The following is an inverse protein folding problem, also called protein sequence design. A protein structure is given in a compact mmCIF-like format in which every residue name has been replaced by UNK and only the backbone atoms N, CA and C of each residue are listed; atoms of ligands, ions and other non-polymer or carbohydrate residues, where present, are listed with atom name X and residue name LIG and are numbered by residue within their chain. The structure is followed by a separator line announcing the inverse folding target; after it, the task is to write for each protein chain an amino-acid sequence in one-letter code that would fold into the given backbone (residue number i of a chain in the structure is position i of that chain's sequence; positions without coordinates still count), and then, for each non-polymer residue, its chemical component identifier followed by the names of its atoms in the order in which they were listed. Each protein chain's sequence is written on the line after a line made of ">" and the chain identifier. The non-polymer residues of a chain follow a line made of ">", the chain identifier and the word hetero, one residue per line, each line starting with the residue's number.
data_IF_362474019454
#
_entry.id   IF_362474019454
#
_cell.length_a   1.000
_cell.length_b   1.000
_cell.length_c   1.000
_cell.angle_alpha   90.00
_cell.angle_beta   90.00
_cell.angle_gamma   90.00
#
_symmetry.space_group_name_H-M   'P 1'
#
loop_
_entity.id
_entity.type
_entity.pdbx_description
1 polymer ?
#
# COMPACT_ATOMS: atom_id res chain seq x y z
N UNK A 1 -37.18 -32.31 0.09
CA UNK A 1 -36.58 -30.61 -0.20
C UNK A 1 -36.53 -30.45 -1.55
N UNK A 2 -36.98 -29.65 -2.95
CA UNK A 2 -36.28 -30.19 -4.10
C UNK A 2 -34.31 -29.76 -4.34
N UNK A 3 -33.96 -30.39 -5.17
CA UNK A 3 -32.47 -30.28 -5.37
C UNK A 3 -32.37 -28.68 -5.41
N UNK A 4 -31.53 -28.20 -4.73
CA UNK A 4 -30.96 -26.79 -5.45
C UNK A 4 -30.15 -26.93 -6.38
N UNK A 5 -30.67 -25.67 -7.73
CA UNK A 5 -29.65 -25.72 -8.18
C UNK A 5 -28.34 -25.65 -7.82
N UNK A 6 -26.59 -26.57 -8.66
CA UNK A 6 -25.88 -25.85 -8.59
C UNK A 6 -25.15 -24.63 -8.19
N UNK A 7 -26.38 -23.68 -8.10
CA UNK A 7 -25.90 -22.35 -7.51
C UNK A 7 -25.79 -21.96 -6.46
N UNK A 8 -24.81 -21.90 -5.20
CA UNK A 8 -24.47 -21.49 -4.12
C UNK A 8 -24.98 -20.25 -3.71
N UNK A 9 -25.30 -19.64 -2.36
CA UNK A 9 -25.59 -19.18 -1.99
C UNK A 9 -25.00 -17.83 -2.04
N UNK A 10 -25.29 -16.48 -2.11
CA UNK A 10 -23.68 -15.75 -2.34
C UNK A 10 -23.79 -14.38 -2.90
N UNK A 11 -22.78 -13.54 -3.29
CA UNK A 11 -23.04 -12.52 -3.85
C UNK A 11 -22.41 -12.86 -5.49
N UNK A 12 -22.89 -12.53 -6.48
CA UNK A 12 -22.47 -12.96 -7.89
C UNK A 12 -22.43 -11.49 -8.79
N UNK A 13 -21.37 -11.48 -9.66
CA UNK A 13 -21.15 -10.39 -10.78
C UNK A 13 -20.58 -11.43 -12.17
N UNK A 14 -21.43 -11.91 -12.66
CA UNK A 14 -21.77 -12.35 -13.75
C UNK A 14 -22.15 -12.32 -14.54
N UNK A 15 -22.14 -11.96 -15.96
CA UNK A 15 -23.04 -12.11 -17.32
C UNK A 15 -24.08 -12.92 -16.97
N UNK A 16 -25.41 -13.37 -16.94
CA UNK A 16 -26.47 -14.26 -17.16
C UNK A 16 -26.01 -14.67 -18.66
N UNK A 17 -25.25 -16.07 -19.14
CA UNK A 17 -25.40 -16.53 -19.89
C UNK A 17 -26.59 -17.62 -20.64
N UNK A 18 -26.66 -18.02 -21.48
CA UNK A 18 -27.83 -18.70 -22.30
C UNK A 18 -28.00 -20.18 -21.35
N UNK A 19 -26.76 -20.72 -20.68
CA UNK A 19 -26.35 -21.66 -19.72
C UNK A 19 -27.14 -21.29 -18.91
N UNK A 20 -26.63 -19.92 -18.21
CA UNK A 20 -26.99 -19.89 -16.41
C UNK A 20 -28.45 -19.26 -16.64
N UNK A 21 -29.65 -18.26 -17.66
CA UNK A 21 -30.64 -18.65 -18.23
C UNK A 21 -31.34 -19.67 -17.51
N UNK A 22 -31.02 -20.72 -18.22
CA UNK A 22 -31.64 -22.13 -18.38
C UNK A 22 -31.43 -22.98 -16.90
N UNK A 23 -30.93 -22.63 -15.69
CA UNK A 23 -30.29 -22.74 -14.87
C UNK A 23 -30.94 -22.43 -13.60
N UNK A 24 -31.16 -20.71 -14.36
CA UNK A 24 -32.12 -19.67 -13.35
C UNK A 24 -33.98 -19.80 -13.48
N UNK A 25 -34.43 -20.79 -14.28
CA UNK A 25 -35.25 -21.28 -14.77
C UNK A 25 -36.44 -21.59 -13.62
N UNK A 26 -36.83 -20.79 -12.86
CA UNK A 26 -37.92 -21.29 -11.79
C UNK A 26 -36.99 -21.19 -10.61
N UNK A 27 -36.18 -20.90 -10.31
CA UNK A 27 -35.63 -20.15 -9.47
C UNK A 27 -35.44 -18.30 -9.69
N UNK A 28 -35.71 -17.35 -10.39
CA UNK A 28 -35.66 -16.16 -10.29
C UNK A 28 -36.15 -15.42 -9.41
N UNK A 29 -37.01 -16.10 -8.49
CA UNK A 29 -37.32 -15.57 -7.15
C UNK A 29 -36.47 -15.37 -6.17
N UNK A 30 -35.42 -15.99 -5.96
CA UNK A 30 -33.86 -16.30 -5.31
C UNK A 30 -32.86 -15.43 -6.11
N UNK A 31 -33.18 -15.13 -7.31
CA UNK A 31 -31.56 -14.21 -7.79
C UNK A 31 -32.09 -13.12 -7.76
N UNK A 32 -31.42 -12.17 -7.51
CA UNK A 32 -31.36 -10.73 -7.61
C UNK A 32 -30.37 -10.06 -8.97
N UNK A 33 -30.94 -9.45 -10.19
CA UNK A 33 -30.70 -9.18 -11.36
C UNK A 33 -30.82 -7.79 -11.46
N UNK A 34 -29.90 -7.33 -12.38
CA UNK A 34 -30.10 -5.93 -12.85
C UNK A 34 -29.84 -6.07 -14.25
N UNK A 35 -30.52 -4.75 -15.06
CA UNK A 35 -29.82 -4.83 -16.96
C UNK A 35 -28.21 -4.57 -16.72
N UNK A 36 -28.08 -4.63 -17.79
CA UNK A 36 -26.69 -4.30 -18.09
C UNK A 36 -26.80 -2.91 -18.55
N UNK A 37 -26.09 -2.26 -17.94
CA UNK A 37 -25.53 -0.57 -18.12
C UNK A 37 -24.56 0.09 -18.97
N UNK A 38 -25.25 0.46 -20.43
CA UNK A 38 -23.80 0.90 -21.46
C UNK A 38 -22.40 1.56 -21.03
N UNK A 39 -22.30 1.80 -19.60
CA UNK A 39 -21.11 2.59 -18.83
C UNK A 39 -20.32 1.14 -18.48
N UNK A 40 -20.35 0.02 -18.10
CA UNK A 40 -19.70 -0.80 -17.82
C UNK A 40 -20.25 -2.32 -18.81
N UNK A 41 -20.78 -2.46 -19.91
CA UNK A 41 -21.26 -2.88 -21.00
C UNK A 41 -19.75 -3.69 -21.40
N UNK A 42 -18.86 -2.72 -21.98
CA UNK A 42 -17.39 -2.95 -22.32
C UNK A 42 -16.62 -3.89 -21.78
N UNK A 43 -16.13 -3.59 -20.20
CA UNK A 43 -15.46 -4.36 -19.15
C UNK A 43 -15.88 -5.63 -19.18
N UNK A 44 -17.41 -5.76 -18.96
CA UNK A 44 -18.06 -7.29 -18.49
C UNK A 44 -18.11 -7.97 -19.54
N UNK A 45 -18.49 -7.39 -21.09
CA UNK A 45 -18.29 -8.14 -22.08
C UNK A 45 -16.80 -8.95 -22.09
N UNK A 46 -16.00 -7.65 -21.89
CA UNK A 46 -14.49 -8.01 -22.31
C UNK A 46 -14.00 -9.69 -21.45
N UNK A 47 -14.28 -9.08 -19.79
CA UNK A 47 -13.86 -10.14 -19.33
C UNK A 47 -14.45 -11.60 -19.05
N UNK A 48 -15.65 -11.82 -19.89
CA UNK A 48 -16.44 -12.70 -20.39
C UNK A 48 -15.77 -13.14 -21.31
N UNK A 49 -15.38 -12.56 -22.31
CA UNK A 49 -14.72 -13.12 -24.06
C UNK A 49 -13.25 -13.45 -23.27
N UNK A 50 -12.32 -12.71 -22.71
CA UNK A 50 -11.30 -13.13 -22.36
C UNK A 50 -11.31 -14.18 -21.56
N UNK A 51 -12.04 -14.36 -20.53
CA UNK A 51 -12.52 -15.98 -19.68
C UNK A 51 -12.66 -17.20 -20.95
N UNK A 52 -13.86 -16.90 -21.85
CA UNK A 52 -14.05 -18.13 -22.81
C UNK A 52 -12.82 -18.03 -23.78
N UNK A 53 -11.74 -17.23 -24.19
CA UNK A 53 -11.06 -17.30 -25.16
C UNK A 53 -9.86 -18.16 -24.03
N UNK A 54 -9.20 -17.49 -23.17
CA UNK A 54 -8.65 -18.41 -22.25
C UNK A 54 -9.04 -19.94 -21.92
N UNK A 55 -10.31 -20.09 -21.78
CA UNK A 55 -10.55 -21.61 -21.70
C UNK A 55 -10.06 -22.75 -23.42
N UNK A 56 -10.78 -22.02 -24.27
CA UNK A 56 -10.55 -22.46 -25.81
C UNK A 56 -9.13 -22.33 -26.11
N UNK A 57 -8.07 -21.76 -25.85
CA UNK A 57 -6.65 -21.76 -25.57
C UNK A 57 -5.88 -22.96 -25.14
N UNK A 58 -6.45 -23.33 -23.55
CA UNK A 58 -6.18 -24.04 -22.63
C UNK A 58 -6.49 -25.62 -23.48
N UNK A 59 -7.81 -25.62 -24.42
CA UNK A 59 -8.51 -27.10 -24.49
C UNK A 59 -7.76 -27.62 -25.46
N UNK A 60 -6.41 -27.01 -26.74
CA UNK A 60 -5.60 -27.75 -27.60
C UNK A 60 -5.06 -29.14 -26.87
N UNK A 61 -5.18 -29.87 -27.08
CA UNK A 61 -4.64 -31.51 -27.51
C UNK A 61 -3.37 -31.21 -28.32
N UNK A 62 -2.57 -32.51 -28.01
CA UNK A 62 -1.35 -33.12 -28.78
C UNK A 62 -0.10 -32.86 -28.52
N UNK A 63 1.27 -32.93 -28.87
CA UNK A 63 2.33 -32.20 -28.54
C UNK A 63 2.34 -30.80 -28.77
N UNK A 64 3.87 -30.37 -27.85
CA UNK A 64 3.72 -28.58 -27.64
C UNK A 64 4.03 -27.68 -28.88
N UNK A 65 4.14 -28.60 -29.90
CA UNK A 65 4.35 -27.60 -31.03
C UNK A 65 2.99 -27.56 -31.46
N UNK A 66 1.77 -28.83 -31.60
CA UNK A 66 1.01 -28.78 -32.26
C UNK A 66 -0.13 -27.91 -31.84
N UNK A 67 0.10 -27.99 -30.01
CA UNK A 67 -1.00 -27.17 -29.32
C UNK A 67 -0.49 -25.18 -29.55
N UNK A 68 0.86 -25.36 -29.52
CA UNK A 68 0.97 -24.07 -29.64
C UNK A 68 0.55 -23.47 -31.05
N UNK A 69 0.92 -24.29 -32.67
CA UNK A 69 0.41 -24.02 -33.20
C UNK A 69 -1.08 -23.42 -33.77
N UNK A 70 -1.75 -24.58 -32.99
CA UNK A 70 -3.14 -24.06 -32.96
C UNK A 70 -3.82 -23.05 -32.36
N UNK A 71 -3.71 -22.56 -30.98
CA UNK A 71 -3.25 -21.76 -30.03
C UNK A 71 -2.67 -20.17 -31.01
N UNK A 72 -1.49 -20.07 -31.34
CA UNK A 72 -1.53 -19.14 -32.49
C UNK A 72 -2.50 -18.76 -33.84
N UNK A 73 -2.69 -20.08 -34.34
CA UNK A 73 -3.50 -19.71 -35.18
C UNK A 73 -5.06 -19.14 -34.83
N UNK A 74 -5.62 -19.95 -33.31
CA UNK A 74 -7.00 -19.14 -32.82
C UNK A 74 -6.94 -17.66 -32.67
N UNK A 75 -5.63 -17.16 -31.66
CA UNK A 75 -5.31 -15.56 -31.61
C UNK A 75 -5.50 -14.74 -33.12
N UNK A 76 -4.63 -15.63 -33.68
CA UNK A 76 -4.85 -14.77 -35.36
C UNK A 76 -6.20 -14.82 -35.70
N UNK A 77 -7.26 -15.86 -35.77
CA UNK A 77 -8.20 -16.08 -35.92
C UNK A 77 -9.17 -14.91 -35.38
N UNK A 78 -9.13 -14.99 -34.24
CA UNK A 78 -10.11 -13.94 -33.38
C UNK A 78 -9.46 -12.52 -33.48
N UNK A 79 -8.02 -11.82 -33.98
CA UNK A 79 -7.95 -10.97 -34.09
C UNK A 79 -8.55 -10.41 -35.27
N UNK A 80 -8.49 -11.22 -35.98
CA UNK A 80 -9.31 -10.94 -37.65
C UNK A 80 -10.95 -10.82 -37.80
N UNK A 81 -11.66 -11.55 -36.75
CA UNK A 81 -13.05 -10.95 -35.97
C UNK A 81 -12.94 -9.26 -35.67
N UNK A 82 -11.57 -9.17 -35.18
CA UNK A 82 -12.09 -7.70 -34.02
C UNK A 82 -12.03 -6.17 -35.24
N UNK A 83 -11.07 -6.30 -36.46
CA UNK A 83 -11.49 -5.62 -37.53
C UNK A 83 -10.03 -5.53 -38.17
N UNK A 84 -10.18 -4.59 -39.67
CA UNK A 84 -8.96 -4.31 -40.40
C UNK A 84 -7.54 -3.80 -39.28
N UNK A 85 -7.78 -2.99 -38.65
CA UNK A 85 -6.56 -2.57 -37.61
C UNK A 85 -6.12 -3.56 -36.81
N UNK A 86 -6.30 -4.59 -36.60
CA UNK A 86 -5.08 -5.50 -36.30
C UNK A 86 -4.56 -6.34 -36.87
N UNK A 87 -4.05 -5.69 -38.05
CA UNK A 87 -3.36 -6.67 -38.70
C UNK A 87 -1.47 -6.58 -38.44
N UNK A 88 -1.10 -5.42 -37.95
CA UNK A 88 0.04 -5.58 -37.04
C UNK A 88 0.22 -6.19 -35.89
N UNK A 89 -0.77 -6.73 -35.28
CA UNK A 89 -1.48 -7.50 -34.11
C UNK A 89 -1.15 -8.84 -33.87
N UNK A 90 -1.17 -9.75 -35.56
CA UNK A 90 -1.10 -10.66 -35.72
C UNK A 90 0.18 -11.83 -34.71
N UNK A 91 -0.05 -12.87 -34.30
CA UNK A 91 1.10 -13.44 -33.76
C UNK A 91 2.41 -13.91 -34.85
N UNK A 92 3.67 -13.43 -35.28
CA UNK A 92 4.12 -13.31 -35.98
C UNK A 92 4.57 -15.11 -36.54
N UNK A 93 4.98 -15.74 -37.66
CA UNK A 93 5.46 -16.45 -37.50
C UNK A 93 6.49 -17.78 -36.99
N UNK A 94 7.51 -16.80 -35.96
CA UNK A 94 8.59 -17.01 -35.35
C UNK A 94 7.74 -17.70 -33.80
N UNK A 95 6.65 -17.10 -33.63
CA UNK A 95 6.40 -17.85 -32.27
C UNK A 95 7.14 -17.09 -30.98
N UNK A 96 7.79 -16.04 -31.24
CA UNK A 96 8.56 -15.84 -30.48
C UNK A 96 8.14 -14.58 -29.45
N UNK A 97 8.56 -14.56 -28.34
CA UNK A 97 8.13 -13.71 -27.14
C UNK A 97 9.49 -12.65 -27.21
N UNK A 98 9.33 -11.38 -27.79
CA UNK A 98 10.59 -9.99 -27.15
C UNK A 98 10.29 -9.93 -25.91
N UNK A 99 11.70 -10.55 -25.23
CA UNK A 99 12.04 -10.17 -23.70
C UNK A 99 12.70 -9.56 -23.38
N UNK A 100 13.77 -8.92 -23.90
CA UNK A 100 14.70 -7.60 -23.75
C UNK A 100 15.31 -6.97 -25.17
N UNK A 101 15.37 -5.76 -25.36
CA UNK A 101 16.29 -4.94 -26.54
C UNK A 101 17.20 -4.29 -25.61
N UNK A 102 18.59 -4.50 -26.31
CA UNK A 102 19.61 -3.83 -25.27
C UNK A 102 20.45 -2.97 -26.43
N UNK A 103 21.10 -1.84 -25.75
CA UNK A 103 21.61 -0.94 -26.57
C UNK A 103 23.40 -1.67 -26.07
N UNK A 104 23.75 -1.83 -24.85
CA UNK A 104 24.67 -2.21 -24.39
C UNK A 104 25.33 -2.99 -24.61
N UNK A 105 26.59 -2.72 -24.88
CA UNK A 105 27.48 -3.80 -25.48
C UNK A 105 28.99 -4.30 -24.46
N UNK A 106 29.64 -5.23 -24.46
CA UNK A 106 31.27 -5.74 -23.74
C UNK A 106 31.75 -5.15 -24.76
N UNK A 107 32.73 -4.83 -24.18
CA UNK A 107 34.53 -4.51 -24.81
C UNK A 107 34.50 -5.02 -26.14
N UNK A 108 34.37 -6.65 -26.12
CA UNK A 108 34.56 -7.57 -27.15
C UNK A 108 33.11 -7.32 -28.40
N UNK A 109 32.17 -6.72 -28.40
CA UNK A 109 31.20 -6.42 -28.91
C UNK A 109 30.06 -6.80 -28.38
N UNK A 110 29.88 -7.72 -27.76
CA UNK A 110 28.76 -8.56 -27.19
C UNK A 110 27.63 -8.43 -26.73
N UNK A 111 26.24 -8.25 -26.97
CA UNK A 111 25.30 -7.45 -26.28
C UNK A 111 25.20 -8.25 -24.81
N UNK A 112 24.67 -7.00 -24.06
CA UNK A 112 24.35 -7.35 -22.88
C UNK A 112 22.84 -6.79 -22.26
N UNK A 113 22.19 -7.99 -21.91
CA UNK A 113 20.80 -7.42 -21.56
C UNK A 113 20.81 -7.73 -20.16
N UNK A 114 19.53 -6.77 -19.49
CA UNK A 114 19.38 -6.51 -18.44
C UNK A 114 19.07 -8.26 -17.71
N UNK A 115 19.01 -8.65 -16.54
CA UNK A 115 18.52 -9.63 -15.24
C UNK A 115 16.99 -9.42 -15.54
N UNK A 116 15.84 -10.50 -15.74
CA UNK A 116 14.92 -9.81 -16.07
C UNK A 116 14.63 -10.84 -14.30
N UNK A 117 13.59 -10.17 -13.57
CA UNK A 117 12.72 -10.91 -12.70
C UNK A 117 12.33 -11.94 -12.85
N UNK A 118 11.66 -13.01 -12.14
CA UNK A 118 11.60 -14.17 -12.11
C UNK A 118 10.10 -14.60 -12.37
N UNK A 119 9.21 -13.48 -11.69
CA UNK A 119 7.78 -13.44 -11.99
C UNK A 119 8.11 -12.78 -13.70
N UNK A 120 7.16 -13.02 -14.65
CA UNK A 120 7.41 -12.33 -15.94
C UNK A 120 6.34 -11.06 -15.48
N UNK A 121 7.42 -10.22 -16.27
CA UNK A 121 6.85 -8.33 -16.13
C UNK A 121 5.21 -8.58 -16.55
N UNK A 122 4.86 -8.81 -17.27
CA UNK A 122 3.33 -9.07 -17.33
C UNK A 122 2.40 -9.62 -16.26
N UNK A 123 2.83 -10.37 -15.33
CA UNK A 123 2.03 -10.91 -14.39
C UNK A 123 2.21 -10.68 -13.12
N UNK A 124 1.26 -10.57 -12.39
CA UNK A 124 0.81 -10.17 -11.35
C UNK A 124 1.18 -11.32 -10.22
N UNK A 125 1.67 -11.14 -8.73
CA UNK A 125 2.09 -12.40 -8.04
C UNK A 125 1.98 -11.74 -6.48
N UNK A 126 1.80 -13.24 -5.96
CA UNK A 126 1.59 -12.96 -4.39
C UNK A 126 3.61 -13.59 -3.94
N UNK A 127 4.02 -12.59 -3.52
CA UNK A 127 5.20 -12.93 -2.68
C UNK A 127 5.08 -13.18 -0.93
N UNK A 128 5.52 -14.18 -0.69
CA UNK A 128 5.33 -14.69 0.77
C UNK A 128 6.84 -14.68 1.65
N UNK A 129 7.78 -14.69 0.94
CA UNK A 129 9.20 -14.80 1.63
C UNK A 129 9.24 -16.53 1.75
N UNK A 130 8.71 -17.33 1.10
CA UNK A 130 8.34 -18.78 1.51
C UNK A 130 10.20 -19.16 1.21
N UNK A 131 10.32 -20.53 2.06
CA UNK A 131 11.08 -21.63 1.57
C UNK A 131 10.88 -22.24 0.14
N UNK A 132 11.64 -21.78 -1.15
CA UNK A 132 11.23 -22.01 -2.27
C UNK A 132 10.71 -21.05 -2.97
N UNK A 133 10.29 -20.07 -2.54
CA UNK A 133 9.70 -18.68 -2.89
C UNK A 133 10.76 -17.99 -3.60
N UNK A 134 10.39 -16.92 -4.94
CA UNK A 134 11.37 -15.91 -4.82
C UNK A 134 11.45 -14.92 -3.74
N UNK A 135 12.47 -14.53 -2.76
CA UNK A 135 12.13 -13.65 -1.83
C UNK A 135 11.86 -12.06 -2.71
N UNK A 136 10.95 -11.51 -1.99
CA UNK A 136 11.30 -10.09 -2.08
C UNK A 136 12.25 -9.13 -2.70
N UNK A 137 13.52 -9.30 -1.98
CA UNK A 137 14.76 -8.33 -1.88
C UNK A 137 15.67 -8.92 -3.36
N UNK A 138 15.29 -10.90 -3.34
CA UNK A 138 15.97 -10.50 -4.53
C UNK A 138 15.25 -10.57 -6.13
N UNK A 139 13.67 -10.14 -6.08
CA UNK A 139 13.17 -9.48 -7.28
C UNK A 139 13.47 -7.61 -7.22
N UNK A 140 13.35 -7.20 -6.17
CA UNK A 140 13.73 -5.97 -5.88
C UNK A 140 14.83 -6.10 -6.59
N UNK A 141 16.24 -6.43 -6.88
CA UNK A 141 17.26 -6.52 -7.23
C UNK A 141 17.53 -6.35 -9.33
N UNK A 142 16.37 -7.43 -9.07
CA UNK A 142 16.12 -7.46 -10.85
C UNK A 142 15.05 -6.45 -11.51
N UNK A 143 13.76 -5.92 -10.78
CA UNK A 143 13.61 -4.81 -11.16
C UNK A 143 14.14 -3.65 -11.26
N UNK A 144 14.99 -3.55 -10.27
CA UNK A 144 16.50 -2.40 -10.64
C UNK A 144 17.06 -2.89 -12.21
N UNK A 145 17.26 -3.85 -12.48
CA UNK A 145 18.75 -3.37 -13.62
C UNK A 145 17.84 -3.27 -15.04
N UNK A 146 16.18 -2.89 -14.72
CA UNK A 146 15.89 -3.32 -15.94
C UNK A 146 14.96 -1.69 -15.62
N UNK A 147 14.47 -1.36 -14.94
CA UNK A 147 13.74 -0.12 -14.75
C UNK A 147 14.10 1.65 -14.97
N UNK A 148 13.65 2.56 -15.75
CA UNK A 148 13.57 3.68 -16.02
C UNK A 148 13.98 4.67 -14.99
N UNK A 149 13.01 4.65 -14.08
CA UNK A 149 12.62 5.16 -12.70
C UNK A 149 12.10 4.57 -11.82
N UNK A 150 12.58 4.64 -10.72
CA UNK A 150 12.36 3.48 -9.27
C UNK A 150 11.51 4.96 -8.00
N UNK A 151 10.51 4.74 -7.59
CA UNK A 151 9.59 5.44 -6.95
C UNK A 151 9.56 4.61 -5.63
N UNK A 152 10.03 4.98 -4.53
CA UNK A 152 10.03 4.18 -3.39
C UNK A 152 9.24 4.80 -2.43
N UNK A 153 7.84 4.43 -1.86
CA UNK A 153 7.65 4.71 -0.25
C UNK A 153 7.49 3.77 0.39
N UNK A 154 8.33 4.21 1.41
CA UNK A 154 8.71 3.27 2.91
C UNK A 154 8.82 4.60 4.14
N UNK A 155 8.07 3.77 5.00
CA UNK A 155 7.52 4.20 5.87
C UNK A 155 9.33 4.05 7.19
N UNK A 156 9.70 2.79 7.00
CA UNK A 156 10.96 2.90 7.72
C UNK A 156 12.41 2.55 6.44
N UNK A 157 13.74 3.27 6.46
CA UNK A 157 14.26 2.77 5.34
C UNK A 157 15.82 2.72 6.55
N UNK A 158 15.98 1.62 6.66
CA UNK A 158 17.18 0.65 7.63
C UNK A 158 18.16 0.51 6.93
N UNK A 159 19.91 0.97 7.39
CA UNK A 159 21.02 0.93 7.08
C UNK A 159 21.23 -0.98 6.27
N UNK A 160 20.64 -1.72 6.83
CA UNK A 160 20.84 -3.37 6.37
C UNK A 160 20.15 -3.25 5.21
N UNK A 161 19.12 -2.44 4.81
CA UNK A 161 17.98 -2.90 4.23
C UNK A 161 18.35 -1.99 2.92
N UNK A 162 19.23 -1.02 2.95
CA UNK A 162 19.38 0.10 1.77
C UNK A 162 20.99 -1.21 1.28
N UNK A 163 22.12 -1.71 2.22
CA UNK A 163 23.17 -2.35 2.01
C UNK A 163 22.79 -3.94 1.38
N UNK A 164 21.54 -4.06 1.32
CA UNK A 164 21.55 -5.66 0.23
C UNK A 164 20.78 -5.00 -1.22
N UNK A 165 20.26 -4.04 -1.33
CA UNK A 165 20.28 -3.57 -2.99
C UNK A 165 21.33 -2.15 -3.10
N UNK A 166 22.36 -2.16 -2.67
CA UNK A 166 23.52 -1.12 -2.59
C UNK A 166 24.12 -1.29 -4.03
N UNK A 167 24.33 -2.23 -4.47
CA UNK A 167 24.77 -2.48 -5.78
C UNK A 167 24.04 -2.36 -7.02
N UNK A 168 23.04 -2.42 -6.48
CA UNK A 168 22.05 -2.52 -7.64
C UNK A 168 21.69 -1.18 -7.88
N UNK A 169 21.46 -0.51 -6.52
CA UNK A 169 20.80 1.29 -6.48
C UNK A 169 22.25 2.03 -7.41
N UNK A 170 23.09 1.83 -6.80
CA UNK A 170 24.18 2.15 -7.42
C UNK A 170 24.40 1.84 -9.36
N UNK A 171 24.38 0.91 -9.52
CA UNK A 171 24.12 0.66 -11.55
C UNK A 171 23.47 0.96 -11.74
N UNK A 172 21.95 1.45 -11.15
CA UNK A 172 20.67 1.79 -11.34
C UNK A 172 21.05 3.14 -11.91
N UNK A 173 21.30 3.98 -10.80
CA UNK A 173 21.39 5.70 -10.81
C UNK A 173 22.80 5.91 -11.70
N UNK A 174 23.67 5.06 -11.81
CA UNK A 174 25.40 5.54 -12.77
C UNK A 174 24.41 5.05 -14.05
N UNK A 175 23.54 4.20 -14.43
CA UNK A 175 23.09 4.35 -15.49
C UNK A 175 22.10 5.24 -16.00
N UNK A 176 22.10 6.25 -15.67
CA UNK A 176 20.92 7.45 -15.61
C UNK A 176 19.58 7.47 -15.32
N UNK A 177 19.37 6.04 -14.05
CA UNK A 177 17.81 5.90 -14.17
C UNK A 177 17.88 6.59 -12.68
N UNK A 178 16.27 7.47 -12.61
CA UNK A 178 16.22 8.00 -11.21
C UNK A 178 15.11 7.26 -10.02
N UNK A 179 15.97 7.95 -8.99
CA UNK A 179 15.53 6.96 -7.56
C UNK A 179 15.12 8.03 -6.48
N UNK A 180 13.61 7.92 -6.80
CA UNK A 180 12.73 9.01 -5.76
C UNK A 180 12.08 7.82 -4.38
N UNK A 181 12.60 8.35 -3.04
CA UNK A 181 11.96 7.89 -1.59
C UNK A 181 11.57 8.75 -1.04
N UNK A 182 10.54 8.64 -0.72
CA UNK A 182 9.50 9.05 0.46
C UNK A 182 9.66 8.28 1.87
N UNK A 183 9.82 8.83 2.85
CA UNK A 183 10.00 8.43 4.21
C UNK A 183 9.49 9.43 5.07
N UNK A 184 9.37 8.92 6.39
CA UNK A 184 9.10 9.61 7.72
C UNK A 184 9.97 9.18 8.79
N UNK A 185 10.09 10.23 10.04
CA UNK A 185 10.13 9.94 11.32
C UNK A 185 9.54 9.42 12.09
N UNK A 186 8.57 8.98 11.45
CA UNK A 186 7.41 8.45 11.95
C UNK A 186 7.90 7.50 13.23
N UNK A 187 8.19 6.90 14.51
CA UNK A 187 8.80 5.80 15.14
C UNK A 187 9.85 5.78 15.40
N UNK A 188 10.63 6.62 14.95
CA UNK A 188 12.20 6.59 15.18
C UNK A 188 13.03 5.38 14.42
N UNK A 189 12.17 4.67 13.46
CA UNK A 189 12.41 3.70 12.91
C UNK A 189 13.56 3.99 11.63
N UNK A 190 13.37 4.92 10.61
CA UNK A 190 14.14 5.16 9.76
C UNK A 190 15.54 6.06 10.80
N UNK A 191 16.56 5.02 9.44
CA UNK A 191 18.11 5.12 9.88
C UNK A 191 18.85 6.17 9.31
N UNK A 192 19.48 7.41 9.92
CA UNK A 192 19.90 9.08 9.08
C UNK A 192 20.89 8.24 8.22
N UNK A 193 22.06 7.42 8.58
CA UNK A 193 22.88 6.52 7.60
C UNK A 193 22.73 5.93 6.28
N UNK A 194 21.00 5.63 6.53
CA UNK A 194 20.75 4.47 5.31
C UNK A 194 20.17 5.61 4.24
N UNK A 195 19.45 7.18 4.92
CA UNK A 195 19.53 7.72 3.89
C UNK A 195 19.97 8.85 3.47
N UNK A 196 21.18 8.76 4.18
CA UNK A 196 22.46 9.69 3.83
C UNK A 196 23.59 8.82 2.51
N UNK A 197 23.09 7.02 2.53
CA UNK A 197 23.96 6.60 1.61
C UNK A 197 22.71 6.56 0.07
N UNK A 198 21.20 6.76 0.58
CA UNK A 198 20.44 6.35 -0.66
C UNK A 198 21.03 8.27 -1.18
N UNK A 199 20.72 9.25 -1.01
CA UNK A 199 21.21 10.30 -1.35
C UNK A 199 22.53 10.49 -1.73
N UNK A 200 23.95 10.02 -1.36
CA UNK A 200 25.51 9.27 -2.02
C UNK A 200 25.36 8.30 -3.11
N UNK A 201 23.97 7.86 -3.14
CA UNK A 201 23.92 7.11 -4.31
C UNK A 201 22.92 7.68 -5.70
N UNK A 202 22.76 9.16 -5.29
CA UNK A 202 21.97 9.81 -5.99
C UNK A 202 20.91 9.77 -6.31
N UNK A 203 19.84 9.25 -5.49
CA UNK A 203 18.46 9.67 -4.65
C UNK A 203 18.18 10.76 -4.76
N UNK A 204 16.79 11.28 -4.83
CA UNK A 204 15.94 12.12 -4.19
C UNK A 204 14.87 11.72 -2.86
N UNK A 205 15.44 12.10 -2.00
CA UNK A 205 15.01 11.98 -1.09
C UNK A 205 13.84 13.49 -0.07
N UNK A 206 12.56 12.79 0.46
CA UNK A 206 11.92 13.51 1.02
C UNK A 206 11.44 12.45 2.27
N UNK A 207 11.40 13.35 3.33
CA UNK A 207 10.80 12.98 4.66
C UNK A 207 9.78 13.91 5.36
N UNK A 208 8.38 13.28 5.85
CA UNK A 208 7.78 13.71 6.50
C UNK A 208 8.02 13.54 8.12
N UNK A 209 8.74 14.69 8.24
CA UNK A 209 8.85 14.65 10.25
C UNK A 209 7.89 15.05 10.90
N UNK A 210 6.34 15.49 9.97
CA UNK A 210 5.13 15.48 10.94
C UNK A 210 4.78 14.26 11.15
N UNK A 211 4.74 13.94 12.18
CA UNK A 211 4.17 12.39 13.02
C UNK A 211 2.87 12.28 13.20
N UNK A 212 2.24 13.68 13.85
CA UNK A 212 0.82 13.67 14.35
C UNK A 212 -0.28 13.69 13.61
N UNK A 213 -0.17 14.31 11.81
CA UNK A 213 -1.50 14.24 11.04
C UNK A 213 -1.39 13.26 10.29
N UNK A 214 -0.14 13.08 9.72
CA UNK A 214 0.32 11.65 8.38
C UNK A 214 1.10 10.74 9.29
N UNK A 215 0.22 9.82 9.13
CA UNK A 215 1.08 8.66 9.71
C UNK A 215 1.41 7.16 8.24
N UNK A 216 2.30 8.05 7.72
CA UNK A 216 2.91 6.91 6.60
C UNK A 216 3.48 5.98 7.44
N UNK A 217 2.73 5.06 6.55
CA UNK A 217 3.03 3.31 7.19
C UNK A 217 2.73 2.32 5.82
N UNK A 218 2.82 3.40 4.56
CA UNK A 218 3.18 2.49 3.31
C UNK A 218 4.56 1.77 3.17
N UNK A 219 4.39 0.84 2.36
CA UNK A 219 5.22 0.12 1.73
C UNK A 219 5.67 -0.09 0.49
N UNK A 220 5.97 0.75 -0.29
CA UNK A 220 5.95 0.03 -1.71
C UNK A 220 6.88 0.66 -2.65
N UNK A 221 7.16 0.12 -3.70
CA UNK A 221 8.03 0.64 -4.92
C UNK A 221 6.95 0.25 -6.13
N UNK A 222 7.84 1.29 -7.15
CA UNK A 222 6.64 1.24 -8.13
C UNK A 222 8.46 1.41 -9.19
N UNK A 223 8.48 0.52 -10.29
CA UNK A 223 9.11 0.34 -11.23
C UNK A 223 8.95 0.48 -12.55
N UNK A 224 9.12 1.75 -12.90
CA UNK A 224 8.71 2.25 -14.42
C UNK A 224 9.45 1.73 -15.59
N UNK A 225 8.76 1.42 -16.44
CA UNK A 225 9.77 1.08 -17.46
C UNK A 225 8.70 2.01 -18.56
N UNK A 226 9.71 2.81 -19.58
CA UNK A 226 9.44 2.96 -21.07
C UNK A 226 8.95 2.21 -21.99
N UNK A 227 9.54 0.64 -21.65
CA UNK A 227 8.49 -0.27 -22.50
C UNK A 227 7.06 -0.31 -22.49
N UNK A 228 6.63 0.17 -21.51
CA UNK A 228 5.31 -0.32 -20.75
C UNK A 228 5.05 -1.28 -19.89
N UNK A 229 5.97 -2.00 -19.95
CA UNK A 229 6.15 -2.81 -18.57
C UNK A 229 6.33 -2.76 -17.34
N UNK A 230 6.00 -2.12 -16.68
CA UNK A 230 5.78 -1.41 -15.54
C UNK A 230 5.54 -2.05 -14.38
N UNK A 231 6.06 -2.30 -12.99
CA UNK A 231 5.88 -3.14 -12.16
C UNK A 231 5.57 -2.04 -10.49
N UNK A 232 4.99 -2.92 -9.98
CA UNK A 232 4.60 -1.96 -8.40
C UNK A 232 4.67 -3.44 -7.86
N UNK A 233 5.21 -2.89 -6.15
CA UNK A 233 5.13 -4.09 -5.07
C UNK A 233 4.49 -3.53 -3.97
N UNK A 234 3.48 -3.33 -3.74
CA UNK A 234 2.64 -3.38 -2.18
C UNK A 234 2.90 -4.07 -1.34
N UNK A 235 3.00 -3.98 0.21
CA UNK A 235 2.96 -5.06 1.23
C UNK A 235 3.68 -4.61 2.69
N UNK A 236 4.03 -5.61 3.54
CA UNK A 236 4.69 -5.20 4.45
C UNK A 236 6.38 -4.71 4.83
N UNK A 237 6.87 -4.97 3.73
CA UNK A 237 8.21 -4.97 3.60
C UNK A 237 8.55 -3.32 4.08
N UNK A 238 9.30 -3.22 4.29
CA UNK A 238 10.05 -2.15 5.09
C UNK A 238 11.54 -2.56 4.02
N UNK A 239 12.34 -1.03 3.55
CA UNK A 239 13.65 -1.34 3.29
C UNK A 239 14.72 -1.73 4.42
N UNK A 240 14.63 -3.12 5.00
CA UNK A 240 14.83 -3.46 6.40
C UNK A 240 15.75 -4.92 5.90
N UNK A 241 16.83 -5.31 6.29
CA UNK A 241 17.04 -7.22 6.16
C UNK A 241 16.23 -7.83 6.40
N UNK A 242 15.31 -8.01 7.73
CA UNK A 242 14.31 -9.03 7.83
C UNK A 242 13.24 -9.00 6.94
N UNK A 243 12.49 -7.24 6.70
CA UNK A 243 11.73 -7.42 5.53
C UNK A 243 12.17 -7.83 4.30
N UNK A 244 13.62 -8.06 4.04
CA UNK A 244 13.97 -8.24 2.31
C UNK A 244 14.25 -9.93 2.46
N UNK A 245 14.72 -10.38 3.60
CA UNK A 245 15.48 -11.58 3.73
C UNK A 245 14.62 -12.30 4.36
N UNK A 246 14.83 -12.28 5.92
CA UNK A 246 14.20 -13.45 7.03
C UNK A 246 13.22 -13.74 7.54
N UNK A 247 11.92 -12.24 6.85
CA UNK A 247 10.95 -11.78 7.63
C UNK A 247 9.89 -12.62 6.35
N UNK A 248 8.54 -13.14 7.35
CA UNK A 248 7.43 -13.34 7.14
C UNK A 248 6.40 -12.14 6.61
N UNK A 249 6.83 -11.78 4.90
CA UNK A 249 6.30 -10.47 4.66
C UNK A 249 5.35 -10.73 3.26
N UNK A 250 4.53 -10.68 3.64
CA UNK A 250 3.31 -10.23 2.31
C UNK A 250 3.43 -9.14 1.83
N UNK A 251 3.89 -8.92 -0.24
CA UNK A 251 3.75 -8.54 -0.96
C UNK A 251 2.90 -8.97 -1.84
N UNK A 252 2.20 -7.73 -3.12
CA UNK A 252 1.80 -8.35 -4.28
C UNK A 252 2.38 -7.30 -5.05
N UNK A 253 3.07 -7.96 -5.76
CA UNK A 253 3.63 -7.52 -7.70
C UNK A 253 2.45 -7.20 -8.21
N UNK A 254 2.19 -6.29 -8.75
CA UNK A 254 1.70 -5.69 -9.72
C UNK A 254 1.98 -5.70 -10.83
N UNK A 255 1.24 -5.78 -11.89
CA UNK A 255 2.02 -5.98 -13.18
C UNK A 255 0.80 -4.40 -14.12
N UNK A 256 1.46 -3.58 -14.88
CA UNK A 256 0.74 -2.93 -15.81
C UNK A 256 0.22 -3.75 -16.69
N UNK A 257 0.62 -4.74 -17.25
CA UNK A 257 0.16 -5.41 -18.23
C UNK A 257 -1.39 -5.87 -17.98
N UNK A 258 -1.49 -6.56 -16.55
CA UNK A 258 -2.59 -6.93 -15.90
C UNK A 258 -3.58 -6.16 -15.65
N UNK A 259 -2.83 -5.53 -14.56
CA UNK A 259 -3.21 -4.35 -13.90
C UNK A 259 -3.56 -2.57 -13.98
N UNK A 260 -3.25 -2.44 -15.07
CA UNK A 260 -2.91 -0.89 -15.73
C UNK A 260 -3.70 0.20 -14.75
N UNK A 261 -4.71 0.24 -14.44
CA UNK A 261 -5.47 0.94 -13.09
C UNK A 261 -4.83 1.19 -11.77
N UNK A 262 -4.53 0.16 -11.49
CA UNK A 262 -3.90 -0.08 -10.06
C UNK A 262 -2.31 0.50 -10.08
N UNK A 263 -1.64 0.84 -11.38
CA UNK A 263 -0.27 1.06 -11.45
C UNK A 263 -0.58 2.79 -11.54
N UNK A 264 -1.70 3.17 -12.54
CA UNK A 264 -1.98 4.81 -12.97
C UNK A 264 -3.03 5.18 -11.09
N UNK A 265 -3.33 4.79 -10.47
CA UNK A 265 -3.54 4.96 -9.23
C UNK A 265 -2.34 4.96 -8.14
N UNK A 266 -1.28 4.33 -8.22
CA UNK A 266 -0.10 4.13 -7.68
C UNK A 266 0.38 5.33 -8.04
N UNK A 267 1.05 5.38 -9.27
CA UNK A 267 1.72 6.62 -9.41
C UNK A 267 0.96 8.03 -9.48
N UNK A 268 -0.39 8.07 -9.38
CA UNK A 268 -0.87 9.70 -8.99
C UNK A 268 -0.45 9.54 -7.48
N UNK A 269 -1.13 8.63 -6.94
CA UNK A 269 -1.10 8.71 -5.33
C UNK A 269 0.60 9.36 -4.85
N UNK A 270 1.51 8.83 -5.58
CA UNK A 270 2.90 8.54 -5.24
C UNK A 270 3.00 10.17 -5.53
N UNK A 271 2.94 10.88 -6.58
CA UNK A 271 2.95 11.95 -6.99
C UNK A 271 2.12 13.43 -6.15
N UNK A 272 1.00 12.92 -6.11
CA UNK A 272 0.48 13.66 -4.64
C UNK A 272 1.39 13.54 -3.30
N UNK A 273 1.88 12.35 -3.46
CA UNK A 273 2.66 12.59 -1.91
C UNK A 273 4.12 13.30 -2.22
N UNK A 274 4.40 13.39 -3.17
CA UNK A 274 5.75 13.96 -3.84
C UNK A 274 5.89 15.39 -3.70
N UNK A 275 4.70 16.10 -4.32
CA UNK A 275 4.00 17.85 -4.36
C UNK A 275 3.58 18.14 -2.70
N UNK A 276 3.54 17.19 -2.18
CA UNK A 276 2.65 17.70 -0.78
C UNK A 276 3.78 18.38 -0.05
N UNK A 277 3.92 19.64 0.58
CA UNK A 277 4.71 20.21 1.47
C UNK A 277 5.09 19.86 2.95
N UNK A 278 4.08 18.71 3.70
CA UNK A 278 4.08 17.73 4.62
C UNK A 278 5.53 16.92 4.60
N UNK A 279 6.17 16.79 2.99
CA UNK A 279 7.46 15.63 2.70
C UNK A 279 8.37 16.54 2.40
N UNK A 280 9.07 17.21 2.61
CA UNK A 280 10.51 18.25 2.78
C UNK A 280 11.26 17.37 2.16
N UNK A 281 12.25 18.25 1.00
CA UNK A 281 13.49 17.39 0.74
C UNK A 281 14.51 17.69 1.86
N UNK A 282 15.37 16.51 1.93
CA UNK A 282 16.36 16.24 2.64
C UNK A 282 17.83 16.08 1.91
N UNK A 283 18.88 17.25 3.01
CA UNK A 283 19.89 17.36 2.36
C UNK A 283 20.86 17.02 3.57
N UNK A 284 21.23 15.66 3.50
CA UNK A 284 22.79 15.26 4.32
C UNK A 284 23.55 16.64 4.89
N UNK A 285 23.86 17.64 3.93
CA UNK A 285 24.88 18.75 4.45
C UNK A 285 24.19 20.00 5.48
N UNK A 286 22.81 19.89 5.07
CA UNK A 286 21.79 20.34 5.69
C UNK A 286 21.29 20.09 6.76
N UNK A 287 20.63 19.20 7.05
CA UNK A 287 19.25 18.73 7.97
C UNK A 287 19.78 17.59 8.84
N UNK A 288 21.22 17.37 8.72
CA UNK A 288 21.56 15.46 9.33
C UNK A 288 21.18 16.04 11.14
N UNK A 289 21.35 17.20 11.74
CA UNK A 289 21.04 17.81 12.75
C UNK A 289 19.39 17.32 13.39
N UNK A 290 18.77 18.42 12.45
CA UNK A 290 17.28 18.05 12.44
C UNK A 290 16.27 16.72 12.29
N UNK A 291 17.54 15.95 11.74
CA UNK A 291 16.94 14.30 11.55
C UNK A 291 17.20 14.01 12.66
N UNK A 292 18.30 13.94 12.98
CA UNK A 292 18.62 13.17 14.22
C UNK A 292 17.66 13.69 15.54
N UNK A 293 17.52 14.84 15.46
CA UNK A 293 16.17 15.08 17.12
C UNK A 293 15.14 14.88 16.39
N UNK A 294 14.68 14.96 15.21
CA UNK A 294 13.47 14.04 15.22
C UNK A 294 13.50 12.75 14.83
N UNK A 295 14.34 12.28 14.95
CA UNK A 295 14.34 10.64 15.04
C UNK A 295 14.25 10.18 16.44
N UNK A 296 15.06 11.14 17.57
CA UNK A 296 15.08 10.82 18.89
C UNK A 296 13.63 11.03 19.48
N UNK A 297 13.48 12.10 19.10
CA UNK A 297 11.77 12.65 19.57
C UNK A 297 10.63 11.51 19.66
N UNK A 298 10.96 11.01 18.47
CA UNK A 298 9.77 9.55 18.01
C UNK A 298 10.41 8.45 18.45
N UNK A 299 12.03 8.08 18.40
CA UNK A 299 12.08 6.85 19.24
C UNK A 299 12.21 6.68 20.40
N UNK A 300 12.36 7.76 21.21
CA UNK A 300 12.31 8.12 23.10
C UNK A 300 11.17 7.57 23.22
N UNK A 301 10.12 8.01 22.21
CA UNK A 301 8.55 7.61 22.94
C UNK A 301 8.50 6.28 23.21
N UNK A 302 9.81 5.18 22.62
CA UNK A 302 9.57 3.73 23.13
C UNK A 302 10.44 3.58 24.38
N UNK A 303 11.28 4.61 25.15
CA UNK A 303 12.16 4.17 26.15
C UNK A 303 11.75 5.09 27.12
N UNK A 304 10.84 5.01 28.28
CA UNK A 304 10.73 5.53 29.71
C UNK A 304 12.22 6.79 29.61
N UNK A 305 11.78 7.64 29.31
CA UNK A 305 12.56 9.05 29.92
C UNK A 305 11.77 9.56 31.37
N UNK A 306 13.02 10.13 31.55
CA UNK A 306 11.90 10.48 33.36
C UNK A 306 11.30 11.90 32.49
N UNK A 307 10.38 11.54 33.82
CA UNK A 307 9.07 13.10 33.58
C UNK A 307 9.72 13.79 33.78
N UNK A 308 9.76 14.85 33.56
CA UNK A 308 10.08 16.27 33.34
C UNK A 308 9.84 17.09 32.08
N UNK A 309 9.32 17.08 31.31
CA UNK A 309 8.65 18.51 30.31
C UNK A 309 7.28 19.18 29.93
N UNK A 310 7.42 20.30 30.92
CA UNK A 310 6.03 21.34 30.44
C UNK A 310 5.13 20.48 29.50
N UNK A 311 3.97 21.12 30.63
CA UNK A 311 2.54 21.35 29.46
C UNK A 311 2.35 21.48 27.80
N UNK A 312 2.15 20.56 27.11
CA UNK A 312 1.90 20.71 26.21
C UNK A 312 0.51 20.85 25.96
N UNK A 313 -0.33 22.16 25.35
CA UNK A 313 -1.18 22.50 24.89
C UNK A 313 -1.89 21.57 24.24
N UNK A 314 -2.90 20.33 24.97
CA UNK A 314 -3.56 19.37 23.99
C UNK A 314 -4.88 19.89 23.22
N UNK A 315 -4.92 20.04 21.70
CA UNK A 315 -5.98 20.42 21.15
C UNK A 315 -7.01 19.08 20.89
N UNK A 316 -8.42 19.46 20.43
CA UNK A 316 -8.94 18.50 19.77
C UNK A 316 -8.62 18.65 18.55
N UNK A 317 -8.76 17.24 17.85
CA UNK A 317 -9.28 17.18 16.17
C UNK A 317 -10.73 17.38 15.80
N UNK A 318 -10.83 18.08 14.53
CA UNK A 318 -12.41 18.87 14.10
C UNK A 318 -13.21 17.99 14.72
N UNK A 319 -13.47 16.41 14.73
CA UNK A 319 -14.01 15.31 14.96
C UNK A 319 -14.29 15.00 16.62
N UNK A 320 -13.12 15.55 17.10
CA UNK A 320 -13.50 15.05 18.72
C UNK A 320 -13.92 16.61 19.24
N UNK A 321 -13.59 17.60 18.19
CA UNK A 321 -14.57 18.78 18.35
C UNK A 321 -15.91 19.14 18.44
N UNK A 322 -16.22 18.11 17.35
CA UNK A 322 -17.66 17.99 17.22
C UNK A 322 -18.28 17.04 18.25
N UNK A 323 -17.44 16.26 18.96
CA UNK A 323 -18.00 15.23 19.94
C UNK A 323 -18.06 15.94 21.03
N UNK A 324 -17.24 17.05 21.00
CA UNK A 324 -17.15 17.77 22.82
C UNK A 324 -18.26 19.04 22.46
N UNK A 325 -18.41 19.29 21.49
CA UNK A 325 -19.71 20.75 21.14
C UNK A 325 -20.90 19.84 21.73
N UNK A 326 -21.23 18.56 20.95
CA UNK A 326 -22.15 17.90 21.43
C UNK A 326 -22.57 17.36 22.45
N UNK A 327 -21.55 17.07 23.20
CA UNK A 327 -21.67 17.31 24.69
C UNK A 327 -22.16 18.23 25.52
N UNK A 328 -21.44 19.25 25.36
CA UNK A 328 -21.78 20.54 25.95
C UNK A 328 -23.49 20.91 25.45
N UNK A 329 -23.47 21.10 24.15
CA UNK A 329 -24.73 21.16 24.00
C UNK A 329 -26.17 20.02 24.24
N UNK A 330 -26.05 19.55 25.00
CA UNK A 330 -26.64 18.37 25.76
C UNK A 330 -26.84 18.50 27.17
N UNK A 331 -26.04 19.17 27.68
CA UNK A 331 -25.79 19.62 28.95
C UNK A 331 -26.46 20.60 29.07
N UNK A 332 -26.08 22.00 28.30
CA UNK A 332 -26.42 23.32 28.22
C UNK A 332 -27.46 23.51 28.10
N UNK A 333 -27.65 22.93 26.53
CA UNK A 333 -29.10 23.42 26.14
C UNK A 333 -30.15 22.06 25.90
N UNK A 334 -30.37 21.08 27.03
CA UNK A 334 -30.69 20.23 26.76
C UNK A 334 -30.89 19.51 28.08
N UNK A 335 -30.39 20.09 29.44
CA UNK A 335 -29.77 19.65 30.30
C UNK A 335 -29.82 18.11 30.94
N UNK A 336 -29.03 17.53 30.23
CA UNK A 336 -28.72 15.88 29.65
C UNK A 336 -27.20 16.15 30.39
N UNK A 337 -26.70 15.09 31.36
CA UNK A 337 -25.82 14.87 32.10
C UNK A 337 -25.22 13.67 32.08
N UNK A 338 -26.20 12.81 31.52
CA UNK A 338 -25.78 10.91 31.19
C UNK A 338 -25.45 10.65 29.71
N UNK A 339 -24.23 11.34 28.98
CA UNK A 339 -24.13 11.15 27.46
C UNK A 339 -23.55 9.49 27.17
N UNK A 340 -23.85 8.72 26.46
CA UNK A 340 -22.83 7.41 25.76
C UNK A 340 -22.13 8.30 24.61
N UNK A 341 -21.23 8.12 24.55
CA UNK A 341 -20.21 8.27 23.34
C UNK A 341 -19.71 6.98 22.88
N UNK A 342 -19.81 7.31 21.43
CA UNK A 342 -19.42 5.53 20.68
C UNK A 342 -18.32 6.08 19.81
N UNK A 343 -17.03 5.76 19.81
CA UNK A 343 -16.20 6.03 18.84
C UNK A 343 -15.67 5.01 18.51
N UNK A 344 -14.89 4.93 17.16
CA UNK A 344 -14.44 3.45 16.70
C UNK A 344 -12.78 3.68 17.27
N UNK A 345 -12.36 2.28 17.39
CA UNK A 345 -10.83 2.29 17.89
C UNK A 345 -10.00 3.19 17.32
N UNK A 346 -8.85 3.55 18.02
CA UNK A 346 -7.94 4.28 17.41
C UNK A 346 -8.49 5.91 17.27
N UNK A 347 -9.73 6.24 17.61
CA UNK A 347 -10.05 7.57 17.38
C UNK A 347 -9.61 8.90 18.75
N UNK A 348 -9.21 8.28 19.71
CA UNK A 348 -8.71 9.11 20.85
C UNK A 348 -10.20 9.34 22.15
N UNK A 349 -10.64 8.43 22.47
CA UNK A 349 -11.68 7.87 23.14
C UNK A 349 -11.40 8.62 24.53
N UNK A 350 -9.99 8.37 24.94
CA UNK A 350 -9.52 8.65 26.19
C UNK A 350 -8.91 10.19 26.24
N UNK A 351 -8.65 10.82 24.95
CA UNK A 351 -8.48 12.43 24.86
C UNK A 351 -9.76 13.15 24.65
N UNK A 352 -10.94 12.43 24.49
CA UNK A 352 -12.29 13.67 24.32
C UNK A 352 -12.70 13.42 26.04
N UNK A 353 -12.29 12.34 26.76
CA UNK A 353 -13.32 12.57 27.85
C UNK A 353 -12.15 12.96 28.77
N UNK A 354 -10.57 13.04 28.44
CA UNK A 354 -10.02 14.10 29.59
C UNK A 354 -9.83 15.45 29.29
N UNK A 355 -10.27 15.62 27.74
CA UNK A 355 -10.58 17.15 26.93
C UNK A 355 -11.84 17.70 27.86
N UNK A 356 -12.87 16.25 27.96
CA UNK A 356 -14.40 17.40 28.21
C UNK A 356 -14.30 17.77 29.54
N UNK A 357 -13.75 16.19 30.40
CA UNK A 357 -13.22 16.78 31.91
C UNK A 357 -12.66 18.27 32.53
N UNK A 358 -11.82 18.45 31.19
CA UNK A 358 -10.80 19.76 31.52
C UNK A 358 -11.34 20.75 31.50
N UNK A 359 -12.12 20.88 30.55
CA UNK A 359 -13.53 22.23 30.31
C UNK A 359 -14.60 21.72 31.28
N UNK A 360 -15.02 21.01 31.80
CA UNK A 360 -16.41 20.86 32.70
C UNK A 360 -15.45 21.28 34.52
N UNK A 361 -14.01 20.87 34.16
CA UNK A 361 -13.49 21.60 35.76
C UNK A 361 -13.17 23.02 35.60
N UNK A 362 -12.29 23.37 34.53
CA UNK A 362 -12.42 24.87 33.95
C UNK A 362 -13.65 25.71 34.23
N UNK A 363 -14.89 25.07 34.02
CA UNK A 363 -16.01 25.68 34.47
C UNK A 363 -16.59 26.05 36.00
N UNK A 364 -15.99 25.15 36.56
CA UNK A 364 -16.44 24.51 37.69
C UNK A 364 -17.39 23.93 38.10
N UNK A 365 -17.91 23.12 37.24
CA UNK A 365 -18.95 22.06 37.07
C UNK A 365 -18.59 20.99 37.94
N UNK A 366 -17.11 20.71 37.76
CA UNK A 366 -16.53 18.86 38.40
C UNK A 366 -15.73 19.44 38.59
N UNK A 367 -15.30 18.93 40.30
CA UNK A 367 -14.04 19.02 41.51
C UNK A 367 -13.46 17.78 40.61
N UNK A 368 -13.39 16.09 40.43
CA UNK A 368 -13.32 15.27 40.11
C UNK A 368 -13.60 14.30 39.45
N UNK A 369 -12.95 13.05 38.60
CA UNK A 369 -13.20 12.01 37.92
C UNK A 369 -12.78 11.09 38.67
N UNK A 370 -13.56 9.77 37.92
CA UNK A 370 -13.55 8.52 38.18
C UNK A 370 -13.28 7.83 36.39
N UNK A 371 -12.58 7.09 36.79
CA UNK A 371 -12.23 6.44 35.18
C UNK A 371 -12.15 5.08 35.85
N UNK A 372 -13.30 4.22 35.04
CA UNK A 372 -13.34 3.01 35.25
C UNK A 372 -13.13 2.02 34.12
N UNK A 373 -11.80 0.62 33.94
CA UNK A 373 -11.55 0.25 33.29
C UNK A 373 -11.75 -1.26 33.85
N UNK A 374 -11.60 -2.64 32.48
CA UNK A 374 -11.58 -3.85 32.63
C UNK A 374 -10.33 -4.24 33.01
N UNK A 375 -8.84 -3.34 32.45
CA UNK A 375 -8.04 -4.20 32.65
C UNK A 375 -6.95 -2.60 33.25
N UNK A 376 -5.62 -3.17 33.63
CA UNK A 376 -4.79 -2.54 34.13
C UNK A 376 -3.73 -1.30 33.86
N UNK A 377 -3.51 -1.96 32.48
CA UNK A 377 -2.94 -1.77 31.59
C UNK A 377 -3.68 -0.33 30.71
N UNK A 378 -4.73 -0.07 30.77
CA UNK A 378 -5.82 0.68 30.00
C UNK A 378 -6.16 1.83 31.30
N UNK A 379 -5.95 1.36 32.53
CA UNK A 379 -5.60 2.49 33.52
C UNK A 379 -4.71 3.54 33.92
N UNK A 380 -3.60 2.69 33.22
CA UNK A 380 -2.32 3.22 33.27
C UNK A 380 -1.63 4.50 31.98
N UNK A 381 -2.67 3.52 30.69
CA UNK A 381 -2.59 4.44 29.93
C UNK A 381 -3.53 5.64 29.86
N UNK A 382 -4.56 5.79 30.87
CA UNK A 382 -5.81 6.87 30.94
C UNK A 382 -5.33 7.63 31.45
N UNK A 383 -4.93 7.03 32.78
CA UNK A 383 -3.96 7.93 33.78
C UNK A 383 -2.67 9.28 33.15
N UNK A 384 -1.93 8.57 32.46
CA UNK A 384 -0.92 9.37 31.61
C UNK A 384 -1.96 10.44 30.73
N UNK A 385 -2.54 10.29 29.71
CA UNK A 385 -3.76 10.94 29.25
C UNK A 385 -4.28 12.22 29.96
N UNK A 386 -5.05 11.57 30.66
CA UNK A 386 -5.69 12.72 31.42
C UNK A 386 -4.76 13.72 32.77
N UNK A 387 -3.38 13.21 32.63
CA UNK A 387 -2.28 14.58 33.24
C UNK A 387 -1.86 15.10 31.88
N UNK A 388 -1.49 14.66 30.75
CA UNK A 388 -1.16 15.27 29.47
C UNK A 388 -2.32 16.30 29.47
N UNK A 389 -3.53 16.33 29.26
CA UNK A 389 -4.58 17.13 28.88
C UNK A 389 -5.05 17.92 29.77
N UNK A 390 -4.72 17.91 31.29
CA UNK A 390 -5.25 18.57 32.49
C UNK A 390 -3.98 19.08 32.94
N UNK A 391 -2.69 19.15 32.49
CA UNK A 391 -1.74 19.45 33.26
C UNK A 391 -1.13 19.17 34.84
N UNK A 392 -2.45 18.31 35.02
CA UNK A 392 -2.60 17.72 36.50
C UNK A 392 -0.88 16.39 36.89
N UNK A 393 -0.32 16.62 38.09
CA UNK A 393 0.85 16.55 38.67
C UNK A 393 0.92 15.14 39.42
N UNK A 394 -0.65 15.16 40.17
CA UNK A 394 -1.28 13.85 41.15
C UNK A 394 -2.57 12.97 40.54
N UNK A 395 -2.57 12.11 39.90
CA UNK A 395 -3.94 11.43 40.22
C UNK A 395 -3.67 10.29 40.89
N UNK A 396 -4.16 10.76 42.43
CA UNK A 396 -4.10 9.12 42.89
C UNK A 396 -5.34 8.06 42.70
N UNK A 397 -4.37 6.82 43.13
CA UNK A 397 -4.66 5.59 42.28
C UNK A 397 -5.03 4.57 43.28
N UNK A 398 -6.40 4.42 43.42
CA UNK A 398 -6.67 3.22 44.81
C UNK A 398 -7.09 2.13 43.90
N UNK A 399 -6.19 1.13 43.82
CA UNK A 399 -6.12 -0.42 43.75
C UNK A 399 -7.53 -0.92 44.03
#
# INVERSE_FOLDING_TARGET
>A
MPAMSELAPGLYERLVTEGLARELVGHGEWAQMRALEQVEAADVLTAHLAALTRRALRAFRGTDAERLAGQVELANRLAAVLGEDTQDDLVAGSRELLLAVTRSRTPEGRPVFPRRPETPLSASALLVNGHGQPSVGHELKRELASADRVDLLCAFVRWYGVRILEDELAEFVRGGGQLRVITTTYRGATERRALDRLVELGAEVKISYETRTTRLHAKAWLFRRETGFSTAYVGSSNLSKSALIDGLEWNVRLSAVEQPHLLDTFAATFEEYWGDPAFEDYDPTADRGRLDEALALEGAGARELPWTVAAVDVRPFGYQGEVLAELAAERQVHDRWRNLVVMATGTGKTVVSAMDYRGLRAAGEVESVLFIAHREEILTQSQGTFRQVCGMARLASCT
#
